data_IF_732260708003
#
_entry.id   IF_732260708003
#
_cell.length_a   1.000
_cell.length_b   1.000
_cell.length_c   1.000
_cell.angle_alpha   90.00
_cell.angle_beta   90.00
_cell.angle_gamma   90.00
#
_symmetry.space_group_name_H-M   'P 1'
#
loop_
_entity.id
_entity.type
_entity.pdbx_description
1 polymer ?
#
# COMPACT_ATOMS: atom_id res chain seq x y z
N UNK A 1 -33.48 -17.90 -11.98
CA UNK A 1 -34.24 -19.38 -11.77
C UNK A 1 -34.17 -19.86 -10.04
N UNK A 2 -32.53 -19.61 -9.40
CA UNK A 2 -32.57 -20.07 -8.06
C UNK A 2 -33.39 -19.54 -7.34
N UNK A 3 -33.56 -18.37 -7.16
CA UNK A 3 -34.49 -17.28 -5.58
C UNK A 3 -36.20 -18.45 -6.53
N UNK A 4 -36.39 -18.21 -7.80
CA UNK A 4 -37.74 -18.80 -7.75
C UNK A 4 -38.00 -20.39 -6.84
N UNK A 5 -36.90 -21.29 -7.13
CA UNK A 5 -36.91 -22.39 -6.48
C UNK A 5 -36.82 -22.41 -5.28
N UNK A 6 -36.31 -21.81 -4.89
CA UNK A 6 -35.86 -21.17 -2.63
C UNK A 6 -37.31 -20.75 -2.38
N UNK A 7 -38.42 -20.40 -2.97
CA UNK A 7 -39.03 -19.88 -2.42
C UNK A 7 -40.66 -20.41 -2.34
N UNK A 8 -40.01 -21.38 -3.67
CA UNK A 8 -41.47 -22.70 -3.77
C UNK A 8 -40.94 -23.84 -2.78
N UNK A 9 -39.33 -24.12 -2.82
CA UNK A 9 -39.27 -25.09 -2.15
C UNK A 9 -39.86 -24.63 -0.26
N UNK A 10 -39.92 -23.33 0.09
CA UNK A 10 -40.47 -23.06 0.97
C UNK A 10 -41.39 -22.59 1.53
N UNK A 11 -42.61 -22.46 0.42
CA UNK A 11 -43.96 -22.88 0.24
C UNK A 11 -44.21 -23.96 0.65
N UNK A 12 -43.63 -24.83 -0.50
CA UNK A 12 -43.98 -26.07 -0.28
C UNK A 12 -43.51 -27.27 1.26
N UNK A 13 -42.41 -26.68 1.94
CA UNK A 13 -42.40 -26.76 3.36
C UNK A 13 -42.97 -26.40 4.69
N UNK A 14 -43.87 -25.20 4.30
CA UNK A 14 -44.67 -24.68 5.00
C UNK A 14 -46.10 -25.06 4.92
N UNK A 15 -46.72 -25.71 3.54
CA UNK A 15 -47.29 -26.03 3.35
C UNK A 15 -47.51 -27.70 3.53
N UNK A 16 -46.76 -28.33 4.00
CA UNK A 16 -46.33 -29.68 4.50
C UNK A 16 -46.18 -30.12 5.93
N UNK A 17 -45.76 -28.74 6.53
CA UNK A 17 -45.77 -28.76 8.24
C UNK A 17 -47.10 -28.46 8.42
N UNK A 18 -47.88 -27.46 8.30
CA UNK A 18 -49.58 -27.18 8.58
C UNK A 18 -50.44 -27.99 8.31
N UNK A 19 -50.17 -28.91 6.93
CA UNK A 19 -51.25 -30.41 6.75
C UNK A 19 -50.48 -30.98 8.44
N UNK A 20 -49.50 -31.92 8.61
CA UNK A 20 -48.80 -32.08 9.61
C UNK A 20 -49.05 -31.79 10.87
N UNK A 21 -49.17 -30.61 10.92
CA UNK A 21 -49.83 -29.81 12.40
C UNK A 21 -51.64 -30.02 11.84
N UNK A 22 -52.21 -30.05 11.17
CA UNK A 22 -53.70 -30.02 11.28
C UNK A 22 -53.75 -31.56 11.07
N UNK A 23 -53.05 -32.35 10.96
CA UNK A 23 -53.00 -33.80 10.90
C UNK A 23 -53.42 -34.51 13.00
N UNK A 24 -52.05 -33.58 13.47
CA UNK A 24 -51.92 -33.91 14.61
C UNK A 24 -52.99 -33.50 15.36
N UNK A 25 -53.31 -32.24 15.06
CA UNK A 25 -54.46 -31.46 16.13
C UNK A 25 -55.63 -32.63 15.87
N UNK A 26 -55.72 -32.87 14.77
CA UNK A 26 -57.14 -33.77 14.59
C UNK A 26 -57.26 -34.67 15.45
N UNK A 27 -55.93 -35.68 15.11
CA UNK A 27 -55.68 -36.79 16.23
C UNK A 27 -56.09 -36.99 17.55
N UNK A 28 -55.51 -35.45 17.96
CA UNK A 28 -55.43 -35.44 19.42
C UNK A 28 -56.85 -34.94 20.38
N UNK A 29 -57.66 -33.86 19.01
CA UNK A 29 -59.11 -33.49 19.68
C UNK A 29 -59.82 -34.95 19.05
N UNK A 30 -59.71 -35.66 18.36
CA UNK A 30 -60.81 -37.32 18.26
C UNK A 30 -60.29 -38.16 19.72
N UNK A 31 -59.07 -37.89 20.05
CA UNK A 31 -58.68 -39.23 21.18
C UNK A 31 -59.30 -38.61 22.22
N UNK A 32 -59.58 -37.28 22.53
CA UNK A 32 -60.31 -36.16 23.70
C UNK A 32 -61.57 -36.70 23.16
N UNK A 33 -61.97 -36.55 22.18
CA UNK A 33 -63.25 -36.94 22.59
C UNK A 33 -63.99 -38.70 22.40
N UNK A 34 -63.20 -39.55 22.67
CA UNK A 34 -63.27 -40.77 23.46
C UNK A 34 -63.49 -40.75 24.51
N UNK A 35 -62.91 -39.48 25.56
CA UNK A 35 -63.01 -39.33 26.82
C UNK A 35 -64.25 -38.61 27.07
N UNK A 36 -64.42 -37.67 26.03
CA UNK A 36 -65.39 -36.50 26.28
C UNK A 36 -66.43 -36.27 25.56
N UNK A 37 -67.87 -37.02 25.82
CA UNK A 37 -69.10 -37.46 24.36
C UNK A 37 -69.70 -36.08 23.89
N UNK A 38 -69.56 -35.06 24.44
CA UNK A 38 -69.66 -33.46 24.11
C UNK A 38 -68.50 -32.88 22.83
N UNK A 39 -67.33 -33.14 22.45
CA UNK A 39 -66.26 -33.49 21.85
C UNK A 39 -66.76 -33.85 20.50
N UNK A 40 -67.77 -34.87 20.73
CA UNK A 40 -67.87 -35.61 19.03
C UNK A 40 -69.01 -34.57 18.10
N UNK A 41 -69.98 -33.37 18.44
CA UNK A 41 -70.52 -32.85 17.80
C UNK A 41 -69.51 -32.19 16.76
N UNK A 42 -69.54 -32.48 15.31
CA UNK A 42 -68.86 -32.10 14.85
C UNK A 42 -68.31 -30.64 14.46
N UNK A 43 -69.22 -29.69 14.53
CA UNK A 43 -68.85 -28.35 14.90
C UNK A 43 -67.78 -28.11 15.79
N UNK A 44 -67.82 -28.88 17.03
CA UNK A 44 -67.38 -28.33 17.99
C UNK A 44 -65.40 -28.71 17.92
N UNK A 45 -65.82 -30.56 17.00
CA UNK A 45 -64.68 -30.85 16.83
C UNK A 45 -63.47 -29.79 16.15
N UNK A 46 -63.78 -29.13 14.88
CA UNK A 46 -63.60 -28.21 14.11
C UNK A 46 -63.24 -27.11 14.33
N UNK A 47 -63.80 -26.44 15.65
CA UNK A 47 -64.00 -24.99 15.89
C UNK A 47 -62.10 -25.19 16.92
N UNK A 48 -62.35 -26.85 17.83
CA UNK A 48 -60.94 -26.99 18.53
C UNK A 48 -59.70 -27.35 17.77
N UNK A 49 -60.03 -27.98 16.72
CA UNK A 49 -59.08 -28.30 16.05
C UNK A 49 -58.18 -27.04 15.37
N UNK A 50 -59.12 -26.13 14.82
CA UNK A 50 -58.89 -24.96 14.38
C UNK A 50 -58.01 -23.89 15.28
N UNK A 51 -58.54 -23.90 16.65
CA UNK A 51 -57.64 -23.55 17.21
C UNK A 51 -56.47 -23.68 17.92
N UNK A 52 -56.42 -25.08 18.13
CA UNK A 52 -55.41 -25.92 17.96
C UNK A 52 -54.09 -25.60 17.21
N UNK A 53 -54.16 -25.92 15.69
CA UNK A 53 -53.45 -25.61 14.62
C UNK A 53 -52.91 -24.04 14.48
N UNK A 54 -54.06 -23.21 14.91
CA UNK A 54 -53.34 -21.62 15.59
C UNK A 54 -52.47 -21.26 16.21
N UNK A 55 -52.34 -22.26 17.36
CA UNK A 55 -51.93 -22.43 18.75
C UNK A 55 -50.64 -22.78 18.17
N UNK A 56 -50.13 -23.83 17.80
CA UNK A 56 -49.26 -24.71 16.84
C UNK A 56 -48.50 -23.63 16.07
N UNK A 57 -49.71 -23.03 15.29
CA UNK A 57 -48.77 -22.10 14.42
C UNK A 57 -47.84 -20.87 15.07
N UNK A 58 -48.65 -20.25 16.04
CA UNK A 58 -47.71 -19.04 16.80
C UNK A 58 -46.91 -19.79 17.66
N UNK A 59 -46.70 -20.62 17.93
CA UNK A 59 -45.63 -21.59 19.41
C UNK A 59 -44.54 -21.85 17.98
N UNK A 60 -44.80 -22.26 16.59
CA UNK A 60 -43.64 -22.54 16.14
C UNK A 60 -42.69 -21.36 15.28
N UNK A 61 -43.72 -20.06 14.94
CA UNK A 61 -43.68 -18.76 14.45
C UNK A 61 -42.38 -17.87 15.60
N UNK A 62 -43.09 -18.22 16.77
CA UNK A 62 -42.38 -17.64 17.95
C UNK A 62 -41.51 -18.25 18.20
N UNK A 63 -40.88 -19.63 18.03
CA UNK A 63 -39.68 -20.15 18.32
C UNK A 63 -39.08 -19.86 16.90
N UNK A 64 -39.75 -19.62 15.72
CA UNK A 64 -38.64 -19.39 14.61
C UNK A 64 -38.20 -17.65 14.71
N UNK A 65 -39.06 -17.16 15.21
CA UNK A 65 -38.57 -15.65 15.17
C UNK A 65 -38.08 -15.22 16.28
N UNK A 66 -37.58 -15.96 17.12
CA UNK A 66 -36.74 -15.57 18.59
C UNK A 66 -35.15 -16.51 18.14
N UNK A 67 -35.05 -17.82 17.22
CA UNK A 67 -33.68 -17.98 16.82
C UNK A 67 -33.30 -16.64 15.17
N UNK A 68 -34.22 -16.64 14.57
CA UNK A 68 -33.73 -15.38 13.71
C UNK A 68 -33.44 -14.08 14.29
N UNK A 69 -34.08 -13.88 15.32
CA UNK A 69 -33.84 -12.42 16.33
C UNK A 69 -32.52 -12.71 16.54
N UNK A 70 -31.92 -13.80 17.28
CA UNK A 70 -30.95 -13.81 18.14
C UNK A 70 -30.05 -13.85 17.11
N UNK A 71 -29.81 -14.62 16.21
CA UNK A 71 -28.63 -14.31 14.70
C UNK A 71 -28.53 -13.45 14.47
N UNK A 72 -29.76 -12.37 14.33
CA UNK A 72 -29.71 -10.96 13.81
C UNK A 72 -28.73 -10.17 15.23
N UNK A 73 -29.16 -10.17 16.00
CA UNK A 73 -28.70 -9.29 17.06
C UNK A 73 -26.90 -9.51 16.77
N UNK A 74 -26.43 -11.14 17.15
CA UNK A 74 -25.54 -11.48 16.75
C UNK A 74 -24.54 -11.12 16.09
N UNK A 75 -24.83 -10.75 14.88
CA UNK A 75 -24.04 -9.81 13.78
C UNK A 75 -24.28 -8.36 13.76
N UNK A 76 -24.52 -7.41 14.26
CA UNK A 76 -25.21 -6.27 14.52
C UNK A 76 -23.82 -6.24 15.61
N UNK A 77 -24.01 -7.21 16.95
CA UNK A 77 -22.95 -6.98 18.05
C UNK A 77 -21.57 -7.21 17.41
N UNK A 78 -21.92 -7.97 16.30
CA UNK A 78 -20.05 -8.29 15.92
C UNK A 78 -19.83 -6.95 14.97
N UNK A 79 -20.79 -6.47 14.19
CA UNK A 79 -20.22 -5.45 13.15
C UNK A 79 -19.88 -3.98 14.00
N UNK A 80 -20.77 -3.98 14.87
CA UNK A 80 -20.72 -2.79 15.97
C UNK A 80 -19.34 -2.54 16.85
N UNK A 81 -18.88 -3.73 17.07
CA UNK A 81 -17.73 -4.43 17.96
C UNK A 81 -16.68 -4.12 16.86
N UNK A 82 -16.51 -4.74 15.79
CA UNK A 82 -15.39 -4.43 14.54
C UNK A 82 -15.57 -2.83 14.58
N UNK A 83 -16.22 -2.00 14.59
CA UNK A 83 -15.96 -0.63 14.16
C UNK A 83 -15.78 -0.02 15.51
N UNK A 84 -16.15 -0.33 16.69
CA UNK A 84 -15.40 0.41 18.08
C UNK A 84 -14.25 -0.04 18.32
N UNK A 85 -13.91 -1.04 17.91
CA UNK A 85 -12.15 -1.73 17.61
C UNK A 85 -11.32 -0.48 16.67
N UNK A 86 -11.60 -0.70 15.72
CA UNK A 86 -11.41 0.48 14.41
C UNK A 86 -11.43 2.37 15.25
N UNK A 87 -12.34 2.31 15.44
CA UNK A 87 -12.68 3.82 16.35
C UNK A 87 -11.59 3.53 17.33
N UNK A 88 -11.49 2.77 17.91
CA UNK A 88 -10.02 2.85 19.03
C UNK A 88 -8.78 2.79 18.65
N UNK A 89 -8.15 2.87 17.53
CA UNK A 89 -6.97 2.42 16.51
C UNK A 89 -6.26 0.64 16.57
N UNK A 90 -7.06 -0.34 17.30
CA UNK A 90 -7.14 -0.89 16.94
C UNK A 90 -7.26 -2.32 15.63
N UNK A 91 -6.50 -2.00 14.66
CA UNK A 91 -6.71 -2.47 13.64
C UNK A 91 -6.70 -3.89 12.99
N UNK A 92 -5.81 -4.31 14.05
CA UNK A 92 -5.48 -5.76 13.74
C UNK A 92 -6.51 -6.60 15.22
N UNK A 93 -6.75 -6.52 15.73
CA UNK A 93 -7.88 -7.33 16.16
C UNK A 93 -9.17 -7.34 15.84
N UNK A 94 -9.99 -5.64 14.47
CA UNK A 94 -11.10 -5.85 13.77
C UNK A 94 -10.43 -6.87 12.68
N UNK A 95 -9.61 -6.75 12.26
CA UNK A 95 -8.96 -7.60 10.60
C UNK A 95 -9.20 -9.38 11.01
N UNK A 96 -8.66 -9.62 12.08
CA UNK A 96 -8.96 -11.31 12.70
C UNK A 96 -9.82 -11.89 13.31
N UNK A 97 -11.00 -10.64 13.04
CA UNK A 97 -12.36 -10.92 13.40
C UNK A 97 -12.78 -11.87 12.33
N UNK A 98 -12.89 -13.04 11.97
CA UNK A 98 -13.67 -14.09 11.15
C UNK A 98 -14.68 -14.19 11.50
N UNK A 99 -16.06 -13.56 11.01
CA UNK A 99 -17.31 -13.72 11.20
C UNK A 99 -17.47 -15.55 11.34
N UNK A 100 -18.12 -16.83 12.22
CA UNK A 100 -18.34 -17.06 11.78
C UNK A 100 -19.69 -17.83 11.39
N UNK A 101 -19.63 -18.45 10.40
CA UNK A 101 -20.68 -19.02 9.42
C UNK A 101 -21.86 -18.45 9.07
N UNK A 102 -21.94 -17.20 8.52
CA UNK A 102 -23.07 -16.79 7.69
C UNK A 102 -23.03 -17.27 6.80
N UNK A 103 -24.04 -17.59 5.71
CA UNK A 103 -24.81 -17.92 4.54
C UNK A 103 -24.14 -17.21 3.62
N UNK A 104 -22.87 -17.38 2.75
CA UNK A 104 -22.20 -16.29 1.89
C UNK A 104 -22.67 -15.85 0.85
N UNK A 105 -24.19 -15.93 0.95
CA UNK A 105 -24.92 -14.89 0.12
C UNK A 105 -25.85 -13.81 0.51
N UNK A 106 -25.33 -13.49 2.08
CA UNK A 106 -26.29 -12.41 2.76
C UNK A 106 -25.44 -11.16 2.18
N UNK A 107 -26.13 -10.20 2.12
CA UNK A 107 -25.43 -8.51 1.77
C UNK A 107 -24.78 -8.19 3.13
N UNK A 108 -25.34 -8.84 4.16
CA UNK A 108 -24.39 -8.28 5.60
C UNK A 108 -23.09 -8.83 5.32
N UNK A 109 -23.04 -10.04 5.15
CA UNK A 109 -21.73 -10.72 4.52
C UNK A 109 -20.67 -9.98 3.99
N UNK A 110 -21.04 -9.51 3.03
CA UNK A 110 -20.40 -8.96 2.20
C UNK A 110 -19.69 -7.63 3.13
N UNK A 111 -20.60 -6.72 3.59
CA UNK A 111 -20.25 -5.83 4.33
C UNK A 111 -19.57 -5.81 5.23
N UNK A 112 -19.63 -6.74 6.32
CA UNK A 112 -18.63 -7.40 6.79
C UNK A 112 -16.74 -7.96 6.64
N UNK A 113 -17.05 -8.80 5.69
CA UNK A 113 -15.91 -9.13 4.14
C UNK A 113 -14.88 -7.49 3.95
N UNK A 114 -15.81 -6.62 3.70
CA UNK A 114 -15.39 -5.53 3.49
C UNK A 114 -14.77 -4.85 4.41
N UNK A 115 -15.55 -4.10 5.49
CA UNK A 115 -15.03 -3.88 6.82
C UNK A 115 -13.36 -4.47 7.18
N UNK A 116 -13.63 -5.82 7.05
CA UNK A 116 -12.30 -6.67 7.93
C UNK A 116 -11.28 -6.04 6.03
N UNK A 117 -11.97 -6.40 5.28
CA UNK A 117 -10.39 -5.65 4.04
C UNK A 117 -10.34 -4.22 4.59
N UNK A 118 -11.05 -3.68 4.63
CA UNK A 118 -10.45 -2.06 5.27
C UNK A 118 -9.63 -2.07 6.64
N UNK A 119 -9.99 -2.63 7.72
CA UNK A 119 -9.39 -3.19 8.81
C UNK A 119 -7.69 -3.52 8.35
N UNK A 120 -8.06 -4.51 7.54
CA UNK A 120 -6.36 -5.08 7.07
C UNK A 120 -5.21 -4.21 6.55
N UNK A 121 -6.15 -3.17 5.35
CA UNK A 121 -5.73 -1.89 4.88
C UNK A 121 -4.68 -0.98 6.25
N UNK A 122 -5.91 -0.52 6.94
CA UNK A 122 -5.71 0.56 7.89
C UNK A 122 -4.63 0.17 9.15
N UNK A 123 -4.48 -1.39 9.51
CA UNK A 123 -3.80 -1.95 10.03
C UNK A 123 -2.15 -1.59 9.86
N UNK A 124 -2.19 -2.16 8.29
CA UNK A 124 -1.10 -2.05 7.30
C UNK A 124 -0.60 -0.80 6.99
N UNK A 125 -1.06 0.27 7.17
CA UNK A 125 -1.25 1.56 7.24
C UNK A 125 -0.38 2.24 8.51
N UNK A 126 -0.92 2.05 9.24
CA UNK A 126 -0.19 2.29 10.75
C UNK A 126 0.68 1.72 10.88
N UNK A 127 1.03 0.73 10.86
CA UNK A 127 2.54 -0.47 10.66
C UNK A 127 3.45 0.39 10.39
N UNK A 128 3.21 0.70 8.63
CA UNK A 128 3.89 1.40 7.92
C UNK A 128 4.22 2.95 8.40
N UNK A 129 3.16 3.28 9.30
CA UNK A 129 3.72 5.08 10.04
C UNK A 129 4.92 4.74 11.24
N UNK A 130 4.20 3.83 11.91
CA UNK A 130 5.15 3.39 12.90
C UNK A 130 6.58 3.40 12.40
N UNK A 131 6.70 2.25 11.37
CA UNK A 131 8.12 2.26 10.95
C UNK A 131 8.78 3.23 10.63
N UNK A 132 8.07 4.22 10.13
CA UNK A 132 8.48 5.46 9.59
C UNK A 132 9.15 6.12 10.57
N UNK A 133 8.08 5.99 11.60
CA UNK A 133 8.44 7.23 12.57
C UNK A 133 9.50 6.35 13.50
N UNK A 134 9.43 5.57 13.65
CA UNK A 134 10.83 4.42 13.88
C UNK A 134 11.88 4.75 13.51
N UNK A 135 12.20 4.58 12.65
CA UNK A 135 13.41 4.84 11.31
C UNK A 135 13.58 6.47 11.10
N UNK A 136 12.61 7.41 11.22
CA UNK A 136 13.11 8.68 11.27
C UNK A 136 14.37 8.78 12.43
N UNK A 137 13.89 8.35 13.75
CA UNK A 137 13.87 8.69 15.48
C UNK A 137 15.38 8.12 15.13
N UNK A 138 15.58 6.89 14.74
CA UNK A 138 16.98 6.14 14.88
C UNK A 138 18.05 7.28 13.38
N UNK A 139 17.84 7.39 12.45
CA UNK A 139 18.42 8.17 11.25
C UNK A 139 18.49 9.25 11.89
N UNK A 140 17.75 10.15 12.70
CA UNK A 140 18.58 11.02 13.76
C UNK A 140 19.40 10.98 14.80
N UNK A 141 18.84 10.26 15.53
CA UNK A 141 19.33 10.04 16.88
C UNK A 141 21.23 9.48 16.66
N UNK A 142 21.14 8.75 15.52
CA UNK A 142 22.72 7.92 15.17
C UNK A 142 23.81 9.59 14.98
N UNK A 143 23.71 10.30 14.10
CA UNK A 143 24.37 11.51 14.12
C UNK A 143 24.24 12.49 15.25
N UNK A 144 23.34 12.96 15.95
CA UNK A 144 22.89 13.58 17.08
C UNK A 144 23.87 12.83 18.18
N UNK A 145 24.35 11.55 18.35
CA UNK A 145 25.10 10.89 19.09
C UNK A 145 26.42 10.92 19.10
N UNK A 146 27.07 11.06 18.00
CA UNK A 146 28.37 11.10 16.93
C UNK A 146 28.77 12.56 17.31
N UNK A 147 27.72 13.82 17.25
CA UNK A 147 27.86 15.05 17.43
C UNK A 147 28.15 15.29 18.65
N UNK A 148 27.43 15.07 19.41
CA UNK A 148 27.26 15.03 21.14
C UNK A 148 28.78 14.33 21.72
N UNK A 149 29.23 13.36 21.00
CA UNK A 149 30.75 12.38 21.42
C UNK A 149 32.07 13.38 20.90
N UNK A 150 31.80 14.09 19.98
CA UNK A 150 32.95 14.86 19.11
C UNK A 150 33.03 16.02 19.73
N UNK A 151 31.87 17.04 19.79
CA UNK A 151 31.52 17.95 20.43
C UNK A 151 32.36 17.87 21.82
N UNK A 152 32.10 16.83 22.65
CA UNK A 152 32.70 16.81 24.05
C UNK A 152 34.55 16.44 23.88
N UNK A 153 34.76 15.38 23.11
CA UNK A 153 36.15 15.57 23.15
C UNK A 153 36.59 16.39 22.86
N UNK A 154 36.09 17.52 21.76
CA UNK A 154 37.23 18.84 21.70
C UNK A 154 36.97 19.44 23.10
N UNK A 155 36.40 19.37 23.94
CA UNK A 155 36.65 20.07 24.86
C UNK A 155 37.85 19.19 26.12
N UNK A 156 38.43 18.81 25.49
CA UNK A 156 39.84 18.29 26.38
C UNK A 156 41.12 19.45 25.76
N UNK A 157 41.70 19.76 27.06
CA UNK A 157 42.99 20.75 26.24
C UNK A 157 44.30 19.96 25.62
N UNK A 158 44.21 18.66 25.73
CA UNK A 158 45.53 18.35 25.42
C UNK A 158 45.31 17.23 23.86
N UNK A 159 44.56 17.92 23.07
CA UNK A 159 44.06 17.60 21.42
C UNK A 159 45.03 18.04 21.23
N UNK A 160 46.03 17.19 19.96
CA UNK A 160 46.55 16.98 18.92
C UNK A 160 45.62 18.51 17.71
N UNK A 161 46.16 19.14 16.95
CA UNK A 161 46.05 20.34 16.11
C UNK A 161 45.30 19.54 14.76
N UNK A 162 45.83 17.87 14.65
CA UNK A 162 45.48 16.96 13.84
C UNK A 162 44.00 16.17 14.17
N UNK A 163 43.59 15.89 15.50
CA UNK A 163 42.70 14.95 16.51
C UNK A 163 41.47 16.07 16.15
N UNK A 164 41.79 17.71 16.11
CA UNK A 164 41.07 18.82 16.26
C UNK A 164 40.18 19.01 15.17
N UNK A 165 40.93 18.66 14.39
CA UNK A 165 40.99 18.88 12.63
C UNK A 165 40.20 17.72 12.50
N UNK A 166 39.93 16.67 12.46
CA UNK A 166 39.74 15.54 12.69
C UNK A 166 37.81 15.34 13.24
N UNK A 167 37.94 15.73 14.50
CA UNK A 167 36.88 15.83 15.54
C UNK A 167 35.45 16.93 14.34
N UNK A 168 36.29 18.07 13.95
CA UNK A 168 35.46 19.14 13.61
C UNK A 168 35.02 18.96 12.21
N UNK A 169 35.95 17.94 11.34
CA UNK A 169 35.10 17.15 10.18
C UNK A 169 34.26 16.50 10.28
N UNK A 170 34.43 15.40 11.22
CA UNK A 170 33.34 14.82 11.61
C UNK A 170 31.87 15.25 12.18
N UNK A 171 32.11 16.49 13.01
CA UNK A 171 31.18 17.03 13.33
C UNK A 171 30.28 17.86 11.36
N UNK A 172 31.26 18.10 11.10
CA UNK A 172 30.75 19.05 9.86
C UNK A 172 30.25 18.09 9.13
N UNK A 173 30.35 16.52 8.48
CA UNK A 173 29.90 15.87 7.89
C UNK A 173 28.38 15.05 8.57
N UNK A 174 28.36 15.02 9.87
CA UNK A 174 27.30 14.69 10.36
C UNK A 174 26.00 15.74 11.23
N UNK A 175 26.45 16.95 10.38
CA UNK A 175 25.84 18.14 10.34
C UNK A 175 24.65 18.49 8.67
N UNK A 176 25.79 18.12 8.03
CA UNK A 176 25.41 18.24 6.61
C UNK A 176 24.58 16.88 6.37
N UNK A 177 24.99 15.74 6.48
CA UNK A 177 23.99 14.27 6.74
C UNK A 177 22.64 14.55 7.46
N UNK A 178 22.52 15.08 8.68
CA UNK A 178 21.45 15.59 9.21
C UNK A 178 20.26 16.45 8.35
N UNK A 179 20.74 17.69 7.92
CA UNK A 179 20.16 18.61 7.04
C UNK A 179 19.87 17.94 5.93
N UNK A 180 20.56 17.19 4.99
CA UNK A 180 19.74 15.57 3.96
C UNK A 180 18.95 15.19 4.50
N UNK A 181 18.76 14.90 5.50
CA UNK A 181 18.04 13.88 6.15
C UNK A 181 16.42 14.43 6.28
N UNK A 182 16.56 15.97 6.77
CA UNK A 182 15.10 16.79 7.08
C UNK A 182 14.90 17.50 6.02
N UNK A 183 15.46 18.01 5.05
CA UNK A 183 14.94 18.56 3.22
C UNK A 183 14.96 16.93 2.45
N UNK A 184 15.09 15.64 2.69
CA UNK A 184 14.71 14.73 2.40
C UNK A 184 13.06 14.32 2.89
N UNK A 185 12.75 14.34 4.26
CA UNK A 185 11.58 14.31 4.91
C UNK A 185 10.74 15.55 4.60
N UNK A 186 11.12 16.78 4.47
CA UNK A 186 10.41 17.93 4.16
C UNK A 186 9.26 17.31 2.78
N UNK A 187 11.00 17.37 1.63
CA UNK A 187 10.16 16.98 0.33
C UNK A 187 9.24 15.83 0.59
N UNK A 188 9.34 14.82 1.01
CA UNK A 188 8.69 13.28 0.95
C UNK A 188 7.36 13.85 1.24
N UNK A 189 7.20 14.56 2.67
CA UNK A 189 5.97 14.87 2.95
C UNK A 189 5.13 16.05 2.60
N UNK A 190 5.62 16.73 1.50
CA UNK A 190 5.11 17.94 0.49
C UNK A 190 4.78 17.05 -0.75
N UNK A 191 5.56 15.99 -1.33
CA UNK A 191 5.09 14.90 -2.15
C UNK A 191 3.72 14.41 -1.79
N UNK A 192 3.51 13.80 -0.27
CA UNK A 192 2.64 12.99 -0.14
C UNK A 192 1.12 13.68 -0.07
N UNK A 193 1.46 15.06 0.76
CA UNK A 193 0.26 15.76 1.18
C UNK A 193 -0.60 16.81 -0.37
N UNK A 194 0.03 16.97 -1.61
CA UNK A 194 -0.38 16.85 -2.91
C UNK A 194 -1.33 17.39 -2.82
N UNK A 195 -1.55 18.51 -2.42
CA UNK A 195 -3.43 19.26 -2.44
C UNK A 195 -2.98 20.58 -3.31
N UNK A 196 -2.02 20.49 -4.19
CA UNK A 196 -1.50 21.32 -5.22
C UNK A 196 -1.39 20.36 -7.19
N UNK A 197 -1.93 20.45 -7.88
CA UNK A 197 -1.60 19.67 -9.36
C UNK A 197 -0.35 19.79 -9.59
N UNK A 198 0.69 19.07 -10.08
CA UNK A 198 2.27 19.25 -10.36
C UNK A 198 2.10 20.02 -11.29
N UNK A 199 2.72 21.03 -11.72
CA UNK A 199 3.36 22.47 -13.02
C UNK A 199 4.00 21.43 -14.30
N UNK A 200 2.97 20.72 -14.96
CA UNK A 200 3.75 19.86 -15.80
C UNK A 200 3.97 20.69 -17.35
N UNK A 201 5.19 21.08 -17.95
CA UNK A 201 5.73 21.67 -19.11
C UNK A 201 6.52 20.87 -19.84
N UNK A 202 6.50 20.92 -21.39
CA UNK A 202 6.96 20.29 -22.15
C UNK A 202 8.84 21.38 -21.82
N UNK A 203 9.80 19.82 -21.59
CA UNK A 203 11.08 20.25 -21.63
C UNK A 203 12.11 19.01 -22.10
N UNK A 204 13.21 19.29 -22.71
CA UNK A 204 14.36 18.67 -22.92
C UNK A 204 14.99 17.99 -21.62
N UNK A 205 14.96 16.63 -21.55
CA UNK A 205 15.11 15.60 -20.90
C UNK A 205 16.69 15.23 -20.86
N UNK A 206 16.91 15.27 -22.15
CA UNK A 206 18.64 14.98 -22.67
C UNK A 206 19.23 16.17 -21.73
N UNK A 207 18.92 17.32 -21.71
CA UNK A 207 19.68 18.53 -21.58
C UNK A 207 19.53 18.57 -19.94
N UNK A 208 18.72 18.21 -19.41
CA UNK A 208 18.31 17.93 -17.99
C UNK A 208 19.63 17.02 -17.44
N UNK A 209 19.75 15.70 -18.29
CA UNK A 209 20.28 14.67 -17.39
C UNK A 209 21.83 14.97 -18.39
N UNK A 210 21.66 15.29 -18.87
CA UNK A 210 23.46 15.92 -19.31
C UNK A 210 24.01 17.29 -17.98
N UNK A 211 23.37 18.15 -17.77
CA UNK A 211 23.31 18.68 -17.01
C UNK A 211 23.64 17.92 -15.06
N UNK A 212 22.64 17.10 -14.60
CA UNK A 212 22.65 16.32 -13.68
C UNK A 212 23.97 15.45 -13.76
N UNK A 213 24.91 14.97 -14.27
CA UNK A 213 25.75 14.21 -14.51
C UNK A 213 27.09 15.07 -14.43
N UNK A 214 26.99 16.54 -15.07
CA UNK A 214 28.30 17.41 -15.00
C UNK A 214 27.93 17.98 -13.35
N UNK A 215 26.92 18.10 -12.60
CA UNK A 215 26.76 18.82 -11.43
C UNK A 215 27.56 17.42 -10.84
N UNK A 216 27.48 16.47 -10.91
CA UNK A 216 27.95 15.04 -10.04
C UNK A 216 29.25 14.96 -10.86
N UNK A 217 29.82 15.55 -11.14
CA UNK A 217 30.95 15.52 -12.10
C UNK A 217 32.51 15.10 -10.99
N UNK A 218 32.11 16.07 -10.21
CA UNK A 218 33.61 15.74 -9.01
C UNK A 218 33.72 14.44 -8.10
N UNK A 219 32.38 14.28 -7.76
CA UNK A 219 32.43 12.78 -7.14
C UNK A 219 32.47 11.78 -8.59
N UNK A 220 32.02 11.39 -9.34
CA UNK A 220 32.50 10.63 -10.21
C UNK A 220 34.02 10.37 -10.87
N UNK A 221 34.78 11.53 -11.03
CA UNK A 221 35.97 11.68 -11.53
C UNK A 221 36.89 11.49 -10.46
N UNK A 222 36.41 11.42 -9.14
CA UNK A 222 37.56 11.33 -8.29
C UNK A 222 37.30 9.62 -8.16
N UNK A 223 36.34 8.96 -8.54
CA UNK A 223 36.94 7.41 -8.19
C UNK A 223 37.22 6.91 -9.91
N UNK A 224 37.57 8.03 -11.08
CA UNK A 224 37.95 7.22 -12.24
C UNK A 224 36.44 6.56 -13.04
N UNK A 225 35.53 6.79 -12.49
CA UNK A 225 34.30 6.36 -12.94
C UNK A 225 34.22 6.85 -14.81
N UNK A 226 34.02 5.67 -15.39
CA UNK A 226 33.95 6.57 -17.00
C UNK A 226 32.18 6.06 -17.15
N UNK A 227 31.86 7.24 -17.56
CA UNK A 227 30.01 7.72 -18.02
C UNK A 227 30.03 7.46 -19.82
N UNK A 228 29.09 6.46 -20.21
CA UNK A 228 28.71 6.40 -21.53
C UNK A 228 27.31 6.97 -21.45
N UNK A 229 27.61 7.90 -22.79
CA UNK A 229 26.26 8.92 -22.23
C UNK A 229 25.65 8.57 -24.07
N UNK A 230 24.34 7.98 -24.01
CA UNK A 230 23.37 7.46 -25.13
C UNK A 230 21.74 8.82 -25.35
N UNK A 231 22.01 10.10 -24.98
CA UNK A 231 21.17 11.04 -24.70
C UNK A 231 20.66 11.42 -26.24
N UNK A 232 19.28 10.73 -26.80
CA UNK A 232 18.97 11.45 -28.15
C UNK A 232 18.15 12.65 -27.23
N UNK A 233 18.16 14.05 -28.66
CA UNK A 233 17.33 14.53 -28.30
C UNK A 233 15.92 13.92 -28.02
N UNK A 234 15.32 14.34 -26.76
CA UNK A 234 13.70 13.50 -26.52
C UNK A 234 13.16 14.88 -25.40
N UNK A 235 11.66 15.11 -25.51
CA UNK A 235 10.80 15.79 -24.40
C UNK A 235 10.21 14.53 -23.65
N UNK A 236 9.56 15.59 -22.61
CA UNK A 236 8.84 15.47 -21.79
C UNK A 236 7.81 15.99 -21.45
N UNK A 237 6.66 15.65 -21.07
CA UNK A 237 6.01 16.73 -20.26
C UNK A 237 5.59 16.44 -18.57
N UNK A 238 6.40 17.21 -18.00
CA UNK A 238 6.64 17.07 -16.50
C UNK A 238 7.41 18.18 -15.76
N UNK A 239 7.30 18.47 -15.15
CA UNK A 239 7.63 19.01 -13.85
C UNK A 239 9.30 19.14 -13.60
N UNK A 240 10.07 20.05 -14.60
CA UNK A 240 11.59 19.69 -14.16
C UNK A 240 12.30 19.84 -13.31
N UNK A 241 12.05 20.83 -12.30
CA UNK A 241 12.81 20.69 -10.98
C UNK A 241 12.63 19.40 -9.79
N UNK A 242 11.15 18.44 -9.96
CA UNK A 242 10.79 17.27 -9.69
C UNK A 242 11.86 16.17 -10.06
N UNK A 243 11.15 16.41 -11.37
CA UNK A 243 12.33 15.27 -12.18
C UNK A 243 14.07 15.22 -12.16
N UNK A 244 14.96 16.62 -11.90
CA UNK A 244 15.74 17.03 -12.16
C UNK A 244 16.43 16.21 -10.41
N UNK A 245 15.39 15.70 -9.79
CA UNK A 245 15.55 15.42 -8.05
C UNK A 245 15.96 13.64 -8.73
N UNK A 246 14.79 13.36 -9.13
CA UNK A 246 14.65 11.70 -9.67
C UNK A 246 16.28 11.55 -10.24
N UNK A 247 16.72 12.01 -11.46
CA UNK A 247 18.24 12.16 -12.05
C UNK A 247 19.09 11.93 -11.10
N UNK A 248 19.10 13.11 -10.48
CA UNK A 248 19.79 13.39 -9.04
C UNK A 248 20.20 11.96 -8.26
N UNK A 249 18.99 11.73 -7.82
CA UNK A 249 19.04 10.15 -6.57
C UNK A 249 19.57 8.95 -7.51
N UNK A 250 19.59 8.77 -8.76
CA UNK A 250 19.88 7.87 -9.11
C UNK A 250 21.19 7.67 -9.61
N UNK A 251 21.68 9.16 -10.16
CA UNK A 251 23.41 8.93 -10.23
C UNK A 251 24.31 9.27 -9.43
N UNK A 252 23.75 9.64 -8.60
CA UNK A 252 24.38 9.96 -6.56
C UNK A 252 24.25 8.43 -6.50
N UNK A 253 23.34 7.52 -6.65
CA UNK A 253 23.67 5.82 -6.43
C UNK A 253 24.26 5.01 -7.04
N UNK A 254 24.30 5.24 -8.29
CA UNK A 254 25.27 4.75 -9.00
C UNK A 254 26.72 5.04 -9.40
N UNK A 255 27.31 6.40 -8.46
CA UNK A 255 28.40 6.96 -8.57
C UNK A 255 28.89 6.15 -7.04
N UNK A 256 27.98 6.27 -6.27
CA UNK A 256 28.43 5.47 -5.07
C UNK A 256 28.56 4.10 -5.09
N UNK A 257 27.48 3.49 -5.41
CA UNK A 257 27.90 2.01 -5.53
C UNK A 257 28.78 1.67 -6.70
N UNK A 258 29.20 2.31 -7.28
CA UNK A 258 30.18 2.12 -8.50
C UNK A 258 31.62 2.11 -7.98
N UNK A 259 32.92 0.94 -7.93
CA UNK A 259 33.73 1.12 -7.30
C UNK A 259 34.64 1.96 -8.59
N UNK A 260 36.30 2.12 -8.10
CA UNK A 260 37.20 2.96 -8.97
C UNK A 260 37.39 2.17 -10.02
N UNK A 261 37.30 3.30 -11.30
CA UNK A 261 37.79 2.92 -12.64
C UNK A 261 36.35 1.62 -13.43
N UNK A 262 35.34 2.20 -12.40
CA UNK A 262 33.68 1.23 -12.76
C UNK A 262 32.91 2.31 -14.21
N UNK A 263 32.26 1.93 -14.42
CA UNK A 263 31.35 2.17 -15.76
C UNK A 263 29.93 2.61 -15.16
N UNK A 264 29.15 3.70 -15.65
CA UNK A 264 28.08 4.13 -15.91
C UNK A 264 27.35 4.45 -16.98
N UNK A 265 26.50 3.83 -17.49
CA UNK A 265 25.78 4.46 -18.93
C UNK A 265 24.13 4.90 -18.20
N UNK A 266 24.44 6.27 -19.03
CA UNK A 266 23.08 6.95 -19.22
C UNK A 266 22.08 7.01 -20.55
N UNK A 267 21.01 6.34 -20.80
CA UNK A 267 20.95 6.36 -21.88
C UNK A 267 18.81 6.81 -21.68
N UNK A 268 18.80 7.91 -23.27
CA UNK A 268 17.08 8.00 -23.56
C UNK A 268 16.89 6.75 -24.12
N UNK A 269 15.53 5.79 -24.50
CA UNK A 269 14.79 4.91 -25.20
C UNK A 269 13.70 5.86 -25.22
N UNK A 270 13.38 6.23 -26.61
CA UNK A 270 11.94 6.53 -26.94
C UNK A 270 11.26 5.25 -27.19
N UNK A 271 10.11 5.23 -26.55
CA UNK A 271 8.66 4.22 -26.57
C UNK A 271 7.85 5.02 -27.57
N UNK A 272 6.80 3.89 -28.13
CA UNK A 272 6.04 4.90 -28.54
C UNK A 272 4.65 5.94 -28.31
N UNK A 273 4.41 5.57 -26.97
CA UNK A 273 3.66 6.31 -25.63
C UNK A 273 4.10 7.16 -24.60
N UNK A 274 5.82 6.97 -24.51
CA UNK A 274 6.54 6.95 -23.42
C UNK A 274 8.12 7.04 -23.90
N UNK A 275 9.10 7.99 -22.80
CA UNK A 275 10.04 8.45 -22.88
C UNK A 275 10.99 7.65 -21.59
N UNK A 276 11.67 6.73 -22.04
CA UNK A 276 12.20 5.83 -20.85
C UNK A 276 13.62 6.11 -20.61
N UNK A 277 14.34 6.41 -19.70
CA UNK A 277 15.75 6.76 -19.05
C UNK A 277 16.21 5.62 -18.42
N UNK A 278 17.52 5.52 -18.73
CA UNK A 278 17.87 3.84 -18.28
C UNK A 278 19.13 4.32 -17.66
N UNK A 279 19.42 4.48 -16.65
CA UNK A 279 20.58 4.68 -15.57
C UNK A 279 21.47 3.13 -14.89
N UNK A 280 22.24 2.55 -15.97
CA UNK A 280 23.08 1.37 -15.39
C UNK A 280 24.52 1.30 -15.09
N UNK A 281 25.01 1.06 -13.97
CA UNK A 281 25.82 0.58 -13.38
C UNK A 281 26.57 -0.52 -13.16
N UNK A 282 27.77 -0.61 -13.29
CA UNK A 282 28.87 -2.34 -13.09
C UNK A 282 29.08 -2.21 -11.51
N UNK A 283 28.82 -1.59 -10.52
CA UNK A 283 29.02 -1.69 -9.35
C UNK A 283 28.55 -3.02 -8.23
N UNK A 284 28.93 -2.78 -6.96
CA UNK A 284 28.35 -4.16 -6.30
C UNK A 284 26.98 -4.78 -6.66
N UNK A 285 25.84 -3.84 -7.36
CA UNK A 285 24.37 -5.00 -7.54
C UNK A 285 23.66 -4.94 -6.26
N UNK A 286 22.87 -5.78 -6.23
CA UNK A 286 22.03 -6.13 -5.38
C UNK A 286 21.09 -8.05 -5.55
N UNK A 287 21.08 -8.26 -4.41
CA UNK A 287 20.09 -9.74 -4.63
C UNK A 287 19.17 -9.47 -4.47
N UNK A 288 18.37 -10.79 -4.97
CA UNK A 288 16.99 -10.32 -5.46
C UNK A 288 15.53 -9.37 -4.21
N UNK A 289 16.06 -10.03 -3.42
CA UNK A 289 15.17 -9.75 -2.30
C UNK A 289 15.28 -8.74 -1.58
N UNK A 290 16.56 -7.82 -2.15
CA UNK A 290 16.90 -6.07 -1.94
C UNK A 290 15.97 -5.36 -2.76
N UNK A 291 16.30 -5.81 -4.35
CA UNK A 291 15.63 -5.40 -4.97
C UNK A 291 14.47 -5.11 -4.92
N UNK A 292 13.60 -5.65 -4.86
CA UNK A 292 12.47 -5.77 -3.99
C UNK A 292 11.57 -4.67 -3.15
N UNK A 293 12.99 -4.65 -2.63
CA UNK A 293 12.62 -3.59 -1.23
C UNK A 293 13.24 -1.87 -1.33
N UNK A 294 14.11 -1.86 -2.63
CA UNK A 294 15.20 -1.01 -2.95
C UNK A 294 14.33 0.78 -2.62
N UNK A 295 12.84 0.73 -3.10
CA UNK A 295 12.02 1.62 -3.01
C UNK A 295 11.08 2.17 -1.51
N UNK A 296 11.18 1.03 -0.51
CA UNK A 296 11.28 1.47 0.54
C UNK A 296 11.52 2.04 1.26
N UNK A 297 10.84 3.25 1.92
CA UNK A 297 11.18 4.97 2.56
C UNK A 297 12.71 3.56 3.70
N UNK A 298 13.71 4.28 3.92
CA UNK A 298 14.65 3.94 4.83
C UNK A 298 15.27 2.75 4.81
N UNK A 299 15.10 1.56 3.81
CA UNK A 299 15.79 0.86 3.16
C UNK A 299 16.99 1.25 2.72
N UNK A 300 17.95 0.24 3.75
CA UNK A 300 19.27 -0.17 3.17
C UNK A 300 19.91 -1.41 2.71
N UNK A 301 20.58 -2.04 1.94
CA UNK A 301 20.88 -3.33 1.90
C UNK A 301 22.27 -3.15 2.99
N UNK A 302 22.77 -3.88 3.37
CA UNK A 302 23.27 -3.93 4.60
C UNK A 302 25.02 -3.59 4.47
N UNK A 303 25.07 -4.05 3.00
CA UNK A 303 26.17 -3.63 2.43
C UNK A 303 26.28 -1.74 1.96
N UNK A 304 24.98 -1.13 2.12
CA UNK A 304 24.79 0.06 1.86
C UNK A 304 25.03 0.65 3.57
N UNK A 305 24.68 0.37 4.69
CA UNK A 305 25.06 0.80 5.85
C UNK A 305 25.61 1.58 6.25
N UNK A 306 27.13 1.07 5.68
CA UNK A 306 28.40 1.65 6.08
C UNK A 306 28.30 2.79 4.94
N UNK A 307 27.92 3.33 3.47
CA UNK A 307 28.03 3.59 2.51
C UNK A 307 27.62 5.31 2.78
N UNK A 308 26.72 5.42 4.04
CA UNK A 308 26.02 6.49 3.67
C UNK A 308 24.81 6.48 3.17
N UNK A 309 23.89 7.66 3.88
CA UNK A 309 22.39 8.34 3.05
C UNK A 309 21.53 7.94 3.65
N UNK A 310 20.59 8.32 3.02
CA UNK A 310 19.06 8.70 4.34
C UNK A 310 18.22 7.04 3.50
N UNK A 311 18.29 6.74 3.27
CA UNK A 311 17.07 5.67 2.50
C UNK A 311 15.95 6.13 1.52
N UNK A 312 15.96 7.15 1.74
CA UNK A 312 14.86 7.95 1.34
C UNK A 312 14.91 8.38 -0.08
N UNK A 313 16.35 8.67 -1.17
CA UNK A 313 16.28 9.10 -2.24
C UNK A 313 15.38 8.37 -3.67
N UNK A 314 15.69 6.78 -3.15
CA UNK A 314 14.79 6.26 -3.95
C UNK A 314 13.62 6.33 -4.40
N UNK A 315 12.74 6.14 -2.83
CA UNK A 315 11.29 6.50 -2.38
C UNK A 315 11.08 7.68 -2.75
N UNK A 316 11.64 8.73 -2.87
CA UNK A 316 11.67 10.27 -3.17
C UNK A 316 11.29 10.12 -4.62
N UNK A 317 12.38 9.61 -5.45
CA UNK A 317 12.30 8.95 -7.14
C UNK A 317 11.11 8.40 -7.50
N UNK A 318 10.60 7.15 -6.91
CA UNK A 318 9.40 6.43 -7.42
C UNK A 318 8.41 7.43 -6.81
N UNK A 319 8.02 8.29 -5.96
CA UNK A 319 6.98 8.79 -5.86
C UNK A 319 6.68 9.92 -7.05
N UNK A 320 7.93 10.88 -6.90
CA UNK A 320 7.93 11.65 -8.60
C UNK A 320 7.38 10.77 -9.56
N UNK A 321 7.98 9.81 -10.13
CA UNK A 321 7.78 9.50 -11.43
C UNK A 321 6.34 8.69 -11.24
N UNK A 322 5.72 8.13 -10.28
CA UNK A 322 4.40 7.95 -10.08
C UNK A 322 3.49 9.62 -10.08
N UNK A 323 3.84 10.66 -9.98
CA UNK A 323 3.41 11.29 -9.75
C UNK A 323 3.00 12.06 -11.19
N UNK A 324 4.25 12.17 -12.02
CA UNK A 324 4.23 12.20 -13.25
C UNK A 324 3.10 11.09 -14.54
N UNK A 325 3.30 9.89 -13.67
CA UNK A 325 2.31 8.85 -14.43
C UNK A 325 2.77 8.35 -15.46
N UNK A 326 4.30 7.87 -14.53
CA UNK A 326 5.42 6.96 -15.07
C UNK A 326 5.87 6.16 -14.08
N UNK A 327 6.57 5.16 -14.15
CA UNK A 327 6.52 4.24 -13.30
C UNK A 327 8.47 4.19 -13.33
N UNK A 328 9.23 3.22 -11.87
CA UNK A 328 10.12 3.29 -12.27
C UNK A 328 10.53 1.84 -11.68
N UNK A 329 11.34 1.07 -12.25
CA UNK A 329 11.72 -0.46 -12.04
C UNK A 329 13.39 -0.63 -11.66
N UNK A 330 13.87 -1.63 -11.67
CA UNK A 330 15.08 -1.90 -11.23
C UNK A 330 15.02 -3.23 -11.78
N UNK A 331 16.31 -3.28 -11.97
CA UNK A 331 17.40 -4.83 -12.72
C UNK A 331 18.17 -4.51 -12.04
N UNK A 332 18.45 -5.35 -11.31
CA UNK A 332 20.02 -5.57 -10.45
C UNK A 332 20.61 -7.26 -10.06
N UNK A 333 21.54 -7.65 -10.31
CA UNK A 333 22.18 -8.62 -9.98
C UNK A 333 23.56 -8.17 -9.03
N UNK A 334 23.91 -9.45 -7.69
CA UNK A 334 25.13 -8.99 -7.05
C UNK A 334 26.02 -9.43 -7.77
N UNK A 335 27.06 -8.42 -7.83
CA UNK A 335 28.77 -8.10 -8.59
C UNK A 335 28.26 -7.90 -10.00
N UNK A 336 27.78 -7.55 -11.05
CA UNK A 336 27.01 -7.56 -12.12
C UNK A 336 26.62 -6.05 -12.61
N UNK A 337 25.98 -5.38 -11.03
CA UNK A 337 25.75 -3.75 -11.23
C UNK A 337 24.11 -3.55 -11.02
N UNK A 338 23.63 -2.79 -11.12
CA UNK A 338 22.53 -2.22 -11.41
C UNK A 338 21.83 -1.13 -12.71
N UNK A 339 20.77 -1.75 -12.93
CA UNK A 339 19.88 -0.84 -14.15
C UNK A 339 18.64 -0.70 -13.34
N UNK A 340 18.49 1.21 -13.28
CA UNK A 340 17.17 1.56 -12.88
C UNK A 340 16.69 2.48 -14.63
N UNK A 341 15.25 1.76 -14.75
CA UNK A 341 14.52 2.29 -15.60
C UNK A 341 13.21 3.02 -15.53
N UNK A 342 13.10 4.34 -15.71
CA UNK A 342 12.62 5.43 -15.54
C UNK A 342 11.66 5.77 -16.56
N UNK A 343 10.13 5.29 -16.24
CA UNK A 343 9.53 5.13 -18.08
C UNK A 343 8.36 6.87 -17.41
N UNK A 344 8.28 7.65 -17.86
CA UNK A 344 7.30 8.96 -18.40
C UNK A 344 6.64 9.13 -19.71
N UNK A 345 5.47 9.71 -19.64
CA UNK A 345 4.84 10.00 -21.17
C UNK A 345 4.90 10.84 -21.41
N UNK A 346 5.05 10.51 -22.50
CA UNK A 346 5.90 11.57 -23.91
C UNK A 346 5.01 12.45 -24.11
N UNK A 347 5.34 13.62 -24.41
CA UNK A 347 4.68 15.05 -24.26
C UNK A 347 3.57 14.60 -25.81
N UNK A 348 2.06 14.90 -25.50
CA UNK A 348 0.99 14.66 -26.61
C UNK A 348 1.29 15.57 -28.04
N UNK A 349 2.08 16.73 -27.38
CA UNK A 349 2.17 17.17 -28.44
C UNK A 349 3.13 17.33 -29.34
N UNK A 350 4.23 16.90 -29.27
CA UNK A 350 5.68 16.81 -30.02
C UNK A 350 5.21 15.44 -30.84
N UNK A 351 4.19 14.58 -30.54
CA UNK A 351 3.73 13.11 -31.61
C UNK A 351 2.67 13.98 -33.04
N UNK A 352 2.44 15.31 -32.46
CA UNK A 352 1.31 15.13 -33.68
C UNK A 352 2.36 16.37 -34.51
N UNK A 353 3.77 17.10 -34.57
CA UNK A 353 4.65 17.46 -35.15
C UNK A 353 5.37 16.51 -35.78
N UNK A 354 5.85 15.31 -35.46
CA UNK A 354 6.47 14.26 -36.18
C UNK A 354 6.04 13.58 -36.96
N UNK A 355 4.60 13.50 -36.23
CA UNK A 355 3.21 12.96 -37.91
C UNK A 355 3.38 13.46 -38.64
N UNK A 356 3.00 15.21 -38.41
CA UNK A 356 2.70 15.79 -39.58
C UNK A 356 4.20 16.37 -40.77
N UNK A 357 5.38 16.17 -39.96
CA UNK A 357 6.80 16.45 -40.57
C UNK A 357 6.62 14.65 -41.03
N UNK A 358 6.30 13.81 -41.29
CA UNK A 358 6.33 12.43 -42.24
C UNK A 358 5.88 12.54 -43.16
N UNK A 359 4.35 13.31 -43.67
CA UNK A 359 3.56 13.27 -44.58
C UNK A 359 3.90 13.68 -45.98
N UNK A 360 5.26 15.17 -45.64
CA UNK A 360 5.72 16.19 -46.54
C UNK A 360 7.38 15.41 -46.86
N UNK A 361 7.16 14.48 -47.44
CA UNK A 361 8.94 14.14 -48.61
C UNK A 361 8.15 12.69 -49.01
#
# INVERSE_FOLDING_TARGET
MKRIFRTAGRIIILLTVTAFLWLAAHLIVQGFGLIWPVLLVPYVQQILTLWLVFGLLFVTMFIFSKSARERHHAIWDSLTATIKQMSSGNFTAAASRKMEKIERDHPVTKLADELSTLAAELSEMEKLKQEFISNVSHEIQTPLTSLKGYAHLLKKPDLSYEERGRYLHIIETETERLSKISENLLKLTALERQTEPIQKKPFRIDKQLRRTILTCEPEWSAKQIEFLIDLQESYVYGDEALLSQVWMNLIHNAVKFTGEGGRISVKIVDLPEAAAVEIADNGIGMEPEQAERVFERFYKADKARNAGGSGLGLSIAKKIAELHGGSIEVESKRGEGTLFRVTLPADPHEKKQLKSGRTSQ
#
